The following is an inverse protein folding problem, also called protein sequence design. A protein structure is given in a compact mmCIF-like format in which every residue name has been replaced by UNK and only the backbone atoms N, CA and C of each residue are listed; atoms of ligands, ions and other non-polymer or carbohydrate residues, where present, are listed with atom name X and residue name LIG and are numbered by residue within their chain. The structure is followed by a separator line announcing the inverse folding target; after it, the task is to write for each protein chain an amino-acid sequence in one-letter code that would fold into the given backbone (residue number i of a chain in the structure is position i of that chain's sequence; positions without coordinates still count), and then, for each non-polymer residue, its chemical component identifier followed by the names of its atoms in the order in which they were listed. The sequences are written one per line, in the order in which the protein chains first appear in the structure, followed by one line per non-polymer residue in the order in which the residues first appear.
data_IF_298408862460
#
_entry.id   IF_298408862460
#
_cell.length_a   1.000
_cell.length_b   1.000
_cell.length_c   1.000
_cell.angle_alpha   90.00
_cell.angle_beta   90.00
_cell.angle_gamma   90.00
#
_symmetry.space_group_name_H-M   'P 1'
#
loop_
_entity.id
_entity.type
_entity.pdbx_description
1 polymer ?
#
# COMPACT_ATOMS: atom_id res chain seq x y z
N UNK A 1 -27.23 5.94 28.34
CA UNK A 1 -26.50 5.99 27.69
C UNK A 1 -25.58 4.66 27.78
N UNK A 2 -25.55 4.07 26.12
CA UNK A 2 -25.09 2.71 26.31
C UNK A 2 -23.71 3.13 26.18
N UNK A 3 -22.93 2.02 27.25
CA UNK A 3 -21.11 1.95 26.84
C UNK A 3 -20.97 1.19 25.77
N UNK A 4 -19.51 1.11 26.04
CA UNK A 4 -18.86 0.70 25.07
C UNK A 4 -18.90 -0.94 24.61
N UNK A 5 -18.82 -1.84 25.91
CA UNK A 5 -18.89 -3.10 26.19
C UNK A 5 -20.12 -3.93 25.97
N UNK A 6 -20.87 -2.60 26.12
CA UNK A 6 -22.33 -2.92 25.94
C UNK A 6 -22.73 -3.28 24.23
N UNK A 7 -21.72 -2.36 23.40
CA UNK A 7 -22.01 -2.00 22.29
C UNK A 7 -21.25 -3.66 21.06
N UNK A 8 -20.05 -3.70 22.20
CA UNK A 8 -19.85 -4.49 21.44
C UNK A 8 -20.41 -6.01 22.08
N UNK A 9 -21.06 -6.23 22.65
CA UNK A 9 -21.52 -7.33 22.95
C UNK A 9 -23.15 -7.46 22.29
N UNK A 10 -23.47 -6.49 22.04
CA UNK A 10 -24.91 -6.67 20.44
C UNK A 10 -23.67 -6.73 19.55
N UNK A 11 -22.87 -6.05 18.55
CA UNK A 11 -21.89 -6.52 17.71
C UNK A 11 -21.66 -8.00 17.70
N UNK A 12 -21.51 -8.48 18.78
CA UNK A 12 -21.13 -10.00 18.75
C UNK A 12 -22.50 -10.56 18.71
N UNK A 13 -23.20 -10.43 18.96
CA UNK A 13 -24.85 -11.03 19.11
C UNK A 13 -25.65 -11.36 17.40
N UNK A 14 -25.13 -9.82 17.17
CA UNK A 14 -25.92 -9.48 15.67
C UNK A 14 -24.74 -10.94 14.81
N UNK A 15 -23.30 -10.58 14.47
CA UNK A 15 -22.30 -11.92 14.09
C UNK A 15 -23.14 -13.30 14.53
N UNK A 16 -23.42 -13.50 15.28
CA UNK A 16 -23.60 -15.07 16.00
C UNK A 16 -25.48 -15.58 15.34
N UNK A 17 -25.82 -13.92 14.98
CA UNK A 17 -27.23 -14.02 14.98
C UNK A 17 -27.28 -14.14 13.15
N UNK A 18 -26.15 -14.10 12.34
CA UNK A 18 -25.91 -13.58 11.39
C UNK A 18 -26.93 -12.49 10.55
N UNK A 19 -26.91 -11.43 11.53
CA UNK A 19 -27.57 -10.02 10.86
C UNK A 19 -26.33 -9.34 10.61
N UNK A 20 -26.85 -8.79 9.44
CA UNK A 20 -25.54 -8.16 8.52
C UNK A 20 -25.48 -6.78 9.58
N UNK A 21 -24.03 -6.32 9.75
CA UNK A 21 -23.91 -5.15 10.28
C UNK A 21 -23.94 -4.08 9.47
N UNK A 22 -24.84 -3.29 9.16
CA UNK A 22 -24.96 -2.44 8.44
C UNK A 22 -25.67 -0.83 9.37
N UNK A 23 -25.31 -0.07 9.40
CA UNK A 23 -25.44 0.98 9.89
C UNK A 23 -26.72 1.51 10.19
N UNK A 24 -28.05 0.88 9.16
CA UNK A 24 -29.64 1.53 10.18
C UNK A 24 -30.08 0.36 11.12
N UNK A 25 -29.53 -0.81 11.05
CA UNK A 25 -29.60 -1.91 11.80
C UNK A 25 -28.54 -1.48 13.31
N UNK A 26 -27.27 -1.10 13.15
CA UNK A 26 -26.83 -0.86 14.54
C UNK A 26 -27.32 0.25 14.95
N UNK A 27 -28.04 1.83 14.39
CA UNK A 27 -28.84 2.83 14.78
C UNK A 27 -29.83 2.34 15.63
N UNK A 28 -31.06 1.27 14.86
CA UNK A 28 -31.70 0.77 15.23
C UNK A 28 -31.65 0.35 16.86
N UNK A 29 -30.35 -0.64 16.86
CA UNK A 29 -30.34 -1.54 17.91
C UNK A 29 -29.20 -0.48 18.88
N UNK A 30 -29.06 0.06 18.88
CA UNK A 30 -28.24 0.80 20.05
C UNK A 30 -28.50 2.14 20.22
N UNK A 31 -30.01 2.56 19.51
CA UNK A 31 -29.76 4.01 19.71
C UNK A 31 -28.71 4.97 19.28
N UNK A 32 -27.46 4.76 19.29
CA UNK A 32 -26.52 5.59 19.34
C UNK A 32 -26.39 6.68 17.88
N UNK A 33 -25.69 7.91 18.05
CA UNK A 33 -25.22 8.74 16.88
C UNK A 33 -24.54 7.77 16.25
N UNK A 34 -24.78 8.46 14.81
CA UNK A 34 -23.83 7.65 13.48
C UNK A 34 -22.34 7.64 14.21
N UNK A 35 -22.02 9.31 14.25
CA UNK A 35 -20.91 9.55 14.39
C UNK A 35 -19.74 8.26 15.58
N UNK A 36 -20.56 8.23 16.45
CA UNK A 36 -20.18 7.53 18.24
C UNK A 36 -20.33 5.98 17.23
N UNK A 37 -20.99 5.56 16.83
CA UNK A 37 -21.41 3.58 15.95
C UNK A 37 -19.63 3.83 14.84
N UNK A 38 -19.23 4.79 14.01
CA UNK A 38 -18.59 4.94 13.16
C UNK A 38 -17.45 4.64 13.72
N UNK A 39 -16.84 5.40 15.21
CA UNK A 39 -15.26 5.35 15.78
C UNK A 39 -15.20 4.29 16.23
N UNK A 40 -16.28 3.23 16.73
CA UNK A 40 -16.55 2.41 17.42
C UNK A 40 -15.73 1.03 16.50
N UNK A 41 -16.85 1.28 15.40
CA UNK A 41 -16.49 0.16 14.51
C UNK A 41 -15.02 0.12 13.87
N UNK A 42 -14.34 0.93 13.71
CA UNK A 42 -13.39 1.68 12.82
C UNK A 42 -12.13 1.41 13.93
N UNK A 43 -12.35 0.68 15.53
CA UNK A 43 -11.67 0.08 16.97
C UNK A 43 -11.12 -0.96 16.58
N UNK A 44 -12.85 -1.68 16.52
CA UNK A 44 -12.76 -3.19 16.34
C UNK A 44 -12.07 -3.97 15.28
N UNK A 45 -12.62 -3.32 14.16
CA UNK A 45 -11.35 -3.70 12.68
C UNK A 45 -10.51 -3.52 12.70
N UNK A 46 -9.75 -2.70 14.19
CA UNK A 46 -7.86 -2.64 13.78
C UNK A 46 -7.60 -3.66 14.39
N UNK A 47 -6.24 -4.64 13.27
CA UNK A 47 -5.55 -5.39 13.95
C UNK A 47 -4.62 -5.46 15.16
N UNK A 48 -4.87 -5.20 16.41
CA UNK A 48 -3.99 -5.20 17.73
C UNK A 48 -3.23 -5.32 17.37
N UNK A 49 -2.21 -3.88 17.38
CA UNK A 49 -0.63 -4.43 17.22
C UNK A 49 -0.11 -5.26 18.21
N UNK A 50 0.44 -6.66 17.53
CA UNK A 50 1.18 -7.34 18.89
C UNK A 50 2.48 -6.55 19.44
N UNK A 51 2.07 -6.51 20.86
CA UNK A 51 3.16 -6.01 21.37
C UNK A 51 4.55 -6.62 21.26
N UNK A 52 5.37 -5.55 20.37
CA UNK A 52 6.21 -5.78 19.81
C UNK A 52 8.19 -6.14 20.82
N UNK A 53 8.28 -7.29 21.64
CA UNK A 53 9.10 -7.69 21.79
C UNK A 53 10.82 -6.99 21.24
N UNK A 54 11.70 -6.26 21.96
CA UNK A 54 12.50 -5.39 21.90
C UNK A 54 13.62 -6.57 21.33
N UNK A 55 14.29 -6.05 19.98
CA UNK A 55 15.63 -7.27 19.61
C UNK A 55 16.49 -6.01 19.23
N UNK A 56 17.44 -5.14 19.78
CA UNK A 56 18.30 -4.12 19.55
C UNK A 56 19.51 -5.48 18.92
N UNK A 57 20.37 -5.00 17.79
CA UNK A 57 21.58 -4.97 17.27
C UNK A 57 21.71 -3.88 16.63
N UNK A 58 22.79 -2.94 16.64
CA UNK A 58 24.23 -2.88 16.24
C UNK A 58 24.46 -3.12 14.66
N UNK A 59 24.70 -1.75 13.98
CA UNK A 59 25.61 -1.58 13.09
C UNK A 59 27.27 -2.28 13.31
N UNK A 60 27.73 -2.90 12.05
CA UNK A 60 28.91 -2.41 11.60
C UNK A 60 29.31 -3.68 10.60
N UNK A 61 29.65 -3.30 9.41
CA UNK A 61 30.36 -3.84 8.03
C UNK A 61 29.25 -4.65 7.35
N UNK A 62 28.75 -3.98 6.11
CA UNK A 62 28.02 -5.11 5.21
C UNK A 62 27.82 -4.68 3.85
N UNK A 63 28.89 -4.40 3.26
CA UNK A 63 28.55 -3.36 1.80
C UNK A 63 28.54 -4.52 0.50
N UNK A 64 28.89 -6.13 0.77
CA UNK A 64 28.97 -7.00 -0.12
C UNK A 64 27.85 -7.90 -0.11
N UNK A 65 27.56 -7.85 1.33
CA UNK A 65 26.61 -9.00 1.68
C UNK A 65 25.42 -8.41 1.81
N UNK A 66 25.33 -7.54 1.51
CA UNK A 66 23.82 -6.86 1.62
C UNK A 66 23.37 -6.90 0.14
N UNK A 67 24.36 -6.57 -1.09
CA UNK A 67 23.30 -6.94 -2.54
C UNK A 67 22.97 -8.40 -2.54
N UNK A 68 24.03 -9.30 -2.67
CA UNK A 68 23.45 -10.71 -1.87
C UNK A 68 22.61 -11.48 -1.72
N UNK A 69 22.21 -10.43 -0.62
CA UNK A 69 21.13 -10.48 0.33
C UNK A 69 19.88 -9.99 -0.45
N UNK A 70 20.19 -9.34 -1.37
CA UNK A 70 18.96 -8.58 -2.04
C UNK A 70 18.79 -9.33 -3.21
N UNK A 71 19.68 -9.93 -3.83
CA UNK A 71 20.00 -10.86 -4.79
C UNK A 71 18.66 -12.03 -4.41
N UNK A 72 19.45 -12.74 -3.39
CA UNK A 72 18.75 -13.83 -2.98
C UNK A 72 16.99 -13.79 -2.45
N UNK A 73 17.02 -12.21 -1.97
CA UNK A 73 15.49 -11.84 -1.63
C UNK A 73 14.72 -11.93 -3.19
N UNK A 74 15.40 -11.03 -4.42
CA UNK A 74 14.65 -11.09 -5.66
C UNK A 74 14.78 -12.59 -6.05
N UNK A 75 15.71 -13.12 -6.59
CA UNK A 75 15.13 -14.71 -7.01
C UNK A 75 14.32 -15.52 -6.30
N UNK A 76 14.06 -15.51 -4.81
CA UNK A 76 12.90 -15.93 -4.20
C UNK A 76 11.31 -15.57 -4.23
N UNK A 77 11.51 -14.09 -4.99
CA UNK A 77 10.36 -13.18 -5.57
C UNK A 77 9.96 -13.51 -6.81
N UNK A 78 11.55 -13.60 -7.64
CA UNK A 78 11.31 -14.28 -8.96
C UNK A 78 10.43 -15.75 -9.23
N UNK A 79 10.90 -16.24 -8.19
CA UNK A 79 10.45 -18.07 -8.35
C UNK A 79 8.61 -18.19 -7.94
N UNK A 80 8.56 -17.21 -6.89
CA UNK A 80 7.19 -17.56 -6.08
C UNK A 80 6.06 -16.68 -7.70
N UNK A 81 6.97 -15.79 -8.14
CA UNK A 81 5.84 -15.59 -9.35
C UNK A 81 5.77 -16.19 -10.55
N UNK A 82 6.78 -17.18 -10.82
CA UNK A 82 6.70 -17.92 -12.10
C UNK A 82 6.31 -18.87 -11.65
N UNK A 83 6.46 -19.71 -10.68
CA UNK A 83 5.36 -20.69 -10.07
C UNK A 83 3.49 -20.49 -9.60
N UNK A 84 2.96 -19.12 -9.46
CA UNK A 84 2.30 -18.93 -9.34
C UNK A 84 1.59 -18.66 -10.30
N UNK A 85 2.30 -18.08 -11.99
CA UNK A 85 2.33 -18.12 -12.74
C UNK A 85 2.10 -18.81 -13.44
N UNK A 86 2.60 -20.25 -13.55
CA UNK A 86 3.11 -21.63 -13.97
C UNK A 86 1.76 -22.27 -13.10
N UNK A 87 0.95 -21.99 -11.97
CA UNK A 87 0.23 -22.68 -11.07
C UNK A 87 -1.10 -22.25 -12.08
N UNK A 88 -1.44 -20.95 -12.37
CA UNK A 88 -2.72 -20.45 -12.67
C UNK A 88 -2.72 -21.08 -14.25
N UNK A 89 -1.59 -20.86 -15.13
CA UNK A 89 -1.94 -22.00 -16.64
C UNK A 89 -2.38 -23.16 -16.62
N UNK A 90 -1.74 -23.73 -15.34
CA UNK A 90 -1.78 -24.98 -15.19
C UNK A 90 -3.17 -25.27 -14.81
N UNK A 91 -3.41 -24.70 -14.04
CA UNK A 91 -4.51 -24.37 -13.46
C UNK A 91 -6.36 -24.76 -14.68
N UNK A 92 -5.64 -23.43 -15.62
CA UNK A 92 -6.35 -22.62 -16.40
C UNK A 92 -6.52 -23.59 -17.58
N UNK A 93 -5.37 -24.64 -17.63
CA UNK A 93 -5.44 -25.76 -18.61
C UNK A 93 -6.22 -26.62 -18.41
N UNK A 94 -6.26 -26.94 -17.10
CA UNK A 94 -6.57 -28.59 -16.22
C UNK A 94 -8.36 -28.25 -16.16
N UNK A 95 -8.90 -26.72 -15.93
CA UNK A 95 -10.50 -26.57 -16.46
C UNK A 95 -11.42 -26.44 -14.48
N UNK A 96 -9.92 -26.62 -13.53
CA UNK A 96 -10.59 -26.74 -12.28
C UNK A 96 -10.81 -25.79 -11.82
N UNK A 97 -11.66 -24.80 -12.38
CA UNK A 97 -12.30 -23.49 -11.98
C UNK A 97 -13.47 -23.93 -11.40
N UNK A 98 -13.48 -25.03 -10.14
CA UNK A 98 -14.85 -25.67 -9.65
C UNK A 98 -15.11 -24.20 -8.43
N UNK A 99 -14.76 -23.19 -8.84
CA UNK A 99 -15.30 -22.00 -7.78
C UNK A 99 -16.91 -21.87 -7.59
N UNK A 100 -17.49 -22.10 -6.63
CA UNK A 100 -18.73 -22.48 -6.66
C UNK A 100 -19.36 -20.86 -6.41
N UNK A 101 -20.79 -20.28 -7.80
CA UNK A 101 -20.96 -18.91 -7.95
C UNK A 101 -21.33 -18.36 -6.74
N UNK A 102 -21.43 -18.31 -5.69
CA UNK A 102 -21.54 -18.08 -4.33
C UNK A 102 -20.62 -17.19 -4.03
N UNK A 103 -19.09 -17.52 -3.82
CA UNK A 103 -18.06 -16.73 -3.59
C UNK A 103 -17.74 -15.99 -5.07
N UNK A 104 -17.81 -16.05 -5.81
CA UNK A 104 -17.31 -15.34 -6.95
C UNK A 104 -18.02 -14.54 -6.87
N UNK A 105 -19.52 -13.93 -6.05
CA UNK A 105 -20.15 -12.86 -5.95
C UNK A 105 -19.69 -12.18 -5.09
N UNK A 106 -19.35 -12.65 -3.51
CA UNK A 106 -18.78 -12.30 -2.22
C UNK A 106 -17.40 -11.65 -2.83
N UNK A 107 -16.24 -12.21 -3.42
CA UNK A 107 -15.22 -11.97 -3.85
C UNK A 107 -15.04 -10.80 -4.68
N UNK A 108 -16.39 -10.25 -5.73
CA UNK A 108 -16.40 -9.05 -6.42
C UNK A 108 -17.04 -8.10 -5.88
N UNK A 109 -17.95 -8.06 -4.31
CA UNK A 109 -17.61 -6.82 -3.35
C UNK A 109 -16.26 -6.47 -2.91
N UNK A 110 -15.73 -6.06 -4.32
CA UNK A 110 -14.33 -5.24 -3.34
C UNK A 110 -14.90 -3.73 -2.89
N UNK A 111 -14.80 -4.15 -1.64
CA UNK A 111 -14.26 -3.07 -0.74
C UNK A 111 -14.25 -1.75 -1.15
N UNK A 112 -14.55 -0.86 -1.16
CA UNK A 112 -14.44 0.93 -2.24
C UNK A 112 -13.16 0.97 -1.53
N UNK A 113 -11.97 0.53 -2.72
CA UNK A 113 -10.29 1.03 -3.00
C UNK A 113 -10.61 2.57 -2.18
N UNK A 114 -9.49 2.54 -0.62
CA UNK A 114 -9.68 3.34 0.06
C UNK A 114 -8.92 4.25 -1.29
N UNK A 115 -9.69 5.59 -1.03
CA UNK A 115 -9.16 7.15 -1.68
C UNK A 115 -7.82 7.11 -1.08
N UNK A 116 -6.99 7.27 -2.29
CA UNK A 116 -5.62 7.84 -1.60
C UNK A 116 -5.61 9.52 -1.00
N UNK A 117 -4.87 9.68 -0.47
CA UNK A 117 -4.83 11.50 0.36
C UNK A 117 -3.47 12.10 -1.09
N UNK A 118 -4.37 13.24 -1.32
CA UNK A 118 -2.90 14.24 -2.11
C UNK A 118 -1.95 14.71 -1.51
N UNK A 119 -2.63 14.82 -0.45
CA UNK A 119 -1.58 15.72 0.57
C UNK A 119 -0.51 14.84 1.43
N UNK A 120 -1.06 13.91 1.51
CA UNK A 120 0.62 12.66 1.82
C UNK A 120 0.89 12.31 0.37
N UNK A 121 0.60 12.02 -0.67
CA UNK A 121 0.92 11.74 -2.21
C UNK A 121 2.00 12.74 -2.45
N UNK A 122 1.97 14.44 -2.10
CA UNK A 122 2.87 15.74 -2.14
C UNK A 122 3.98 15.33 -0.94
N UNK A 123 3.51 15.23 -0.06
CA UNK A 123 4.65 14.89 1.18
C UNK A 123 5.44 13.96 0.89
N UNK A 124 4.95 12.38 0.65
CA UNK A 124 6.29 11.70 0.11
C UNK A 124 6.52 11.95 -0.87
N UNK A 125 6.45 12.82 -2.03
CA UNK A 125 6.97 13.09 -3.29
C UNK A 125 8.46 14.31 -2.89
N UNK A 126 8.02 14.96 -1.90
CA UNK A 126 9.22 16.33 -1.02
C UNK A 126 10.37 15.17 -0.25
N UNK A 127 10.09 14.59 0.80
CA UNK A 127 9.99 13.75 1.31
C UNK A 127 11.27 12.94 0.88
N UNK A 128 10.50 12.05 0.19
CA UNK A 128 11.10 10.88 -0.33
C UNK A 128 11.70 10.82 -1.83
N UNK A 129 11.56 11.88 -2.82
CA UNK A 129 11.70 12.09 -4.02
C UNK A 129 11.14 11.22 -4.84
N UNK A 130 11.93 10.31 -5.60
CA UNK A 130 10.97 9.23 -6.86
C UNK A 130 10.19 8.15 -5.79
N UNK A 131 11.28 7.75 -4.78
CA UNK A 131 10.50 7.03 -4.04
C UNK A 131 8.98 6.82 -3.32
N UNK A 132 9.05 8.38 -3.40
CA UNK A 132 7.16 9.00 -2.61
C UNK A 132 6.34 8.32 -3.72
N UNK A 133 6.46 8.25 -4.85
CA UNK A 133 5.43 7.81 -6.47
C UNK A 133 5.32 6.65 -6.14
N UNK A 134 5.86 5.71 -5.66
CA UNK A 134 5.47 4.46 -4.84
C UNK A 134 4.22 4.28 -4.07
N UNK A 135 3.57 5.50 -3.50
CA UNK A 135 1.92 5.68 -2.84
C UNK A 135 0.95 5.59 -3.92
N UNK A 136 1.29 6.16 -4.85
CA UNK A 136 0.33 6.44 -5.90
C UNK A 136 0.68 5.69 -7.66
N UNK A 137 1.68 5.97 -7.84
CA UNK A 137 2.16 5.96 -8.94
C UNK A 137 2.11 4.46 -9.51
N UNK A 138 2.12 3.79 -10.89
CA UNK A 138 2.51 2.31 -11.48
C UNK A 138 3.52 2.34 -10.64
N UNK A 139 3.51 0.47 -10.26
CA UNK A 139 4.81 0.24 -9.64
C UNK A 139 6.09 0.37 -10.70
N UNK A 140 6.35 0.07 -11.81
CA UNK A 140 7.30 -0.15 -13.07
C UNK A 140 7.67 1.40 -12.67
N UNK A 141 6.38 2.25 -13.02
CA UNK A 141 7.06 3.55 -13.60
C UNK A 141 7.89 4.41 -12.03
N UNK A 142 7.28 3.69 -11.26
CA UNK A 142 7.85 4.00 -10.04
C UNK A 142 9.18 3.50 -9.70
N UNK A 143 9.58 2.45 -9.90
CA UNK A 143 10.89 1.39 -10.00
C UNK A 143 11.57 1.88 -10.63
N UNK A 144 11.34 2.19 -12.02
CA UNK A 144 12.57 2.81 -13.05
C UNK A 144 12.96 3.95 -12.53
N UNK A 145 11.81 5.44 -12.03
CA UNK A 145 12.28 6.86 -11.84
C UNK A 145 12.95 6.40 -10.50
N UNK A 146 12.79 5.44 -9.20
CA UNK A 146 13.75 5.18 -8.51
C UNK A 146 15.03 4.47 -8.37
N UNK A 147 14.94 3.66 -9.75
CA UNK A 147 16.16 3.35 -10.22
C UNK A 147 17.51 4.23 -10.41
N UNK A 148 17.07 5.30 -11.84
CA UNK A 148 17.67 5.83 -12.35
C UNK A 148 18.09 7.15 -11.18
N UNK A 149 17.27 7.55 -10.47
CA UNK A 149 17.16 8.75 -9.41
C UNK A 149 18.68 8.45 -8.51
N UNK A 150 18.48 6.67 -8.00
CA UNK A 150 19.99 6.09 -7.16
C UNK A 150 21.04 6.41 -8.21
N UNK A 151 21.14 5.92 -9.16
CA UNK A 151 22.16 5.29 -9.92
C UNK A 151 22.91 6.88 -10.86
N UNK A 152 22.38 8.22 -10.66
CA UNK A 152 22.38 9.36 -11.05
C UNK A 152 23.54 10.09 -9.75
N UNK A 153 22.82 9.75 -8.77
CA UNK A 153 22.87 10.30 -7.23
C UNK A 153 24.56 9.54 -7.65
N UNK A 154 24.82 8.43 -7.40
CA UNK A 154 25.62 7.66 -6.98
C UNK A 154 27.05 7.69 -7.99
N UNK A 155 26.18 7.93 -9.23
CA UNK A 155 27.13 8.86 -10.41
C UNK A 155 27.99 9.92 -10.32
N UNK A 156 27.25 10.68 -9.60
CA UNK A 156 27.62 12.26 -9.72
C UNK A 156 28.35 12.40 -8.76
N UNK A 157 28.62 11.01 -7.06
CA UNK A 157 28.85 11.29 -6.03
C UNK A 157 30.87 11.36 -6.68
N UNK A 158 31.08 10.26 -7.79
CA UNK A 158 32.10 9.82 -8.14
C UNK A 158 32.77 11.38 -8.89
N UNK A 159 31.96 12.64 -8.77
CA UNK A 159 32.58 13.35 -9.44
C UNK A 159 32.94 14.68 -8.51
N UNK A 160 34.20 14.69 -8.24
CA UNK A 160 34.38 15.81 -7.24
C UNK A 160 34.03 17.61 -7.84
N UNK A 161 33.47 18.12 -6.68
CA UNK A 161 33.20 19.52 -6.75
C UNK A 161 32.03 19.48 -7.89
N UNK A 162 32.13 19.26 -8.93
CA UNK A 162 30.97 19.32 -9.87
C UNK A 162 29.74 18.70 -9.48
N UNK A 163 29.66 17.15 -9.31
CA UNK A 163 28.49 16.23 -8.71
C UNK A 163 28.19 16.90 -7.75
N UNK A 164 29.20 17.32 -6.66
CA UNK A 164 28.40 18.03 -5.89
C UNK A 164 27.57 18.93 -5.60
N UNK A 165 27.65 19.97 -5.92
CA UNK A 165 26.73 21.32 -6.87
C UNK A 165 26.03 20.74 -7.19
N UNK A 166 26.35 19.93 -8.57
CA UNK A 166 24.88 19.60 -9.33
C UNK A 166 24.05 18.62 -8.19
N UNK A 167 24.40 17.94 -7.51
CA UNK A 167 23.15 17.42 -6.21
C UNK A 167 22.20 18.20 -6.09
N UNK A 168 23.09 19.30 -5.35
CA UNK A 168 22.71 20.11 -4.37
C UNK A 168 21.16 20.83 -5.07
N UNK A 169 21.72 21.56 -6.50
CA UNK A 169 20.20 21.79 -7.17
C UNK A 169 19.69 21.08 -7.80
N UNK A 170 19.94 20.03 -7.91
CA UNK A 170 19.16 18.83 -8.73
C UNK A 170 18.50 18.15 -8.29
N UNK A 171 18.89 17.59 -7.02
CA UNK A 171 17.76 16.89 -5.74
C UNK A 171 16.70 17.38 -5.58
N UNK A 172 16.69 18.63 -4.76
CA UNK A 172 15.53 19.73 -4.73
C UNK A 172 14.49 19.27 -5.88
N UNK A 173 15.26 19.79 -7.02
CA UNK A 173 14.25 19.93 -8.13
C UNK A 173 13.40 18.32 -8.21
N UNK A 174 14.30 17.71 -8.48
CA UNK A 174 13.36 16.44 -8.47
C UNK A 174 12.20 16.23 -7.11
N UNK A 175 12.56 16.59 -6.32
CA UNK A 175 11.66 15.99 -5.33
C UNK A 175 10.50 17.15 -5.50
N UNK A 176 10.61 18.36 -5.80
CA UNK A 176 9.90 19.44 -6.10
C UNK A 176 8.79 18.76 -7.40
N UNK A 177 9.25 17.91 -8.56
CA UNK A 177 8.87 17.25 -9.63
C UNK A 177 8.32 16.10 -8.69
N UNK A 178 8.77 15.14 -8.38
CA UNK A 178 7.87 14.25 -7.37
C UNK A 178 6.16 14.52 -6.41
N UNK A 179 7.01 15.99 -5.81
CA UNK A 179 5.89 16.43 -4.80
C UNK A 179 4.58 16.99 -5.99
N UNK A 180 4.96 17.13 -7.57
CA UNK A 180 3.99 17.42 -8.25
C UNK A 180 2.89 16.47 -8.60
N UNK A 181 4.11 15.32 -9.15
CA UNK A 181 3.72 13.77 -9.47
C UNK A 181 3.16 13.33 -8.76
N UNK A 182 3.29 13.04 -7.71
CA UNK A 182 2.61 11.92 -6.61
C UNK A 182 1.25 12.39 -6.20
N UNK A 183 0.63 13.65 -5.99
CA UNK A 183 -0.78 14.26 -6.42
C UNK A 183 -1.40 13.95 -7.07
N UNK A 184 -0.48 13.77 -8.34
CA UNK A 184 -1.40 13.89 -9.71
C UNK A 184 -1.50 12.23 -9.92
N UNK A 185 -0.74 11.48 -9.57
CA UNK A 185 -0.93 9.65 -9.84
C UNK A 185 -2.03 9.35 -8.84
N UNK A 186 -2.02 10.55 -7.45
CA UNK A 186 -3.25 10.09 -6.35
C UNK A 186 -4.89 10.45 -7.23
N UNK A 187 -4.62 11.57 -7.48
CA UNK A 187 -5.61 12.13 -8.42
C UNK A 187 -6.16 11.09 -9.41
N UNK A 188 -5.26 10.48 -10.31
CA UNK A 188 -5.52 9.25 -11.19
C UNK A 188 -6.17 8.42 -10.76
N UNK A 189 -5.22 7.36 -10.00
CA UNK A 189 -5.79 6.38 -8.94
C UNK A 189 -7.55 6.50 -8.95
N UNK A 190 -7.67 7.99 -7.85
CA UNK A 190 -8.88 8.15 -7.42
C UNK A 190 -10.19 7.90 -8.31
N UNK A 191 -9.85 8.38 -9.56
CA UNK A 191 -10.48 8.38 -10.67
C UNK A 191 -10.75 7.53 -11.37
N UNK A 192 -9.86 6.10 -11.54
CA UNK A 192 -9.77 5.11 -12.75
C UNK A 192 -9.75 4.13 -11.33
N UNK A 193 -9.88 4.07 -9.92
CA UNK A 193 -9.31 2.92 -8.91
C UNK A 193 -7.99 2.33 -9.37
N UNK A 194 -7.23 2.25 -10.21
CA UNK A 194 -5.91 1.70 -10.46
C UNK A 194 -4.79 2.64 -10.46
N UNK A 195 -3.54 2.29 -10.03
CA UNK A 195 -2.82 3.09 -10.58
C UNK A 195 -2.61 2.46 -12.10
N UNK A 196 -2.73 3.53 -12.67
CA UNK A 196 -2.34 4.24 -13.77
C UNK A 196 -1.05 5.02 -14.46
N UNK A 197 -0.36 5.08 -15.79
CA UNK A 197 0.43 6.09 -16.49
C UNK A 197 -0.44 7.17 -16.48
N UNK A 198 0.14 8.61 -16.47
CA UNK A 198 -0.20 10.01 -16.32
C UNK A 198 -0.67 10.32 -17.83
N UNK A 199 -0.35 9.49 -18.88
CA UNK A 199 -0.44 9.87 -20.30
C UNK A 199 -0.84 8.31 -20.18
N UNK A 200 -2.07 8.43 -21.54
CA UNK A 200 -2.50 7.48 -22.23
C UNK A 200 -1.61 6.79 -23.05
N UNK A 201 -1.45 5.76 -23.35
CA UNK A 201 -0.71 4.80 -23.59
C UNK A 201 -1.42 3.93 -24.76
#
# INVERSE_FOLDING_TARGET
MMTREEFERVVRAMRAEGVPLSMPNLMVRTELPRHTIQEWLDDIDQPRPAESSAAKKTVAGKGVDAIDSLREGFDALRDRVVKDAATRVVREKLGLDDEPPAERRAKTSRAPKARRDLRLAALFGILGGPIGLFYAAPLLTAGIASAIYVAAVLALLFIPLIGTAALFYLVPLVHLACAALGPAYAWRFNRVGARSALLPS
#
